data_IF_835377099141
#
_entry.id   IF_835377099141
#
_cell.length_a   1.000
_cell.length_b   1.000
_cell.length_c   1.000
_cell.angle_alpha   90.00
_cell.angle_beta   90.00
_cell.angle_gamma   90.00
#
_symmetry.space_group_name_H-M   'P 1'
#
loop_
_entity.id
_entity.type
_entity.pdbx_description
1 polymer ?
#
# COMPACT_ATOMS: atom_id res chain seq x y z
N UNK A 1 -30.55 33.68 7.98
CA UNK A 1 -30.75 32.51 6.58
C UNK A 1 -30.62 31.26 7.48
N UNK A 2 -32.19 30.37 7.68
CA UNK A 2 -32.21 29.19 8.19
C UNK A 2 -31.68 27.87 7.38
N UNK A 3 -31.24 27.41 8.02
CA UNK A 3 -30.70 25.72 6.96
C UNK A 3 -31.53 24.91 6.75
N UNK A 4 -32.27 24.78 5.96
CA UNK A 4 -33.53 24.02 4.95
C UNK A 4 -32.25 22.82 5.47
N UNK A 5 -32.34 21.75 6.96
CA UNK A 5 -32.28 20.68 6.64
C UNK A 5 -33.11 20.00 5.50
N UNK A 6 -33.20 19.84 4.14
CA UNK A 6 -33.73 18.76 3.56
C UNK A 6 -33.60 17.91 3.91
N UNK A 7 -34.10 16.91 4.89
CA UNK A 7 -34.57 15.41 4.85
C UNK A 7 -34.64 14.75 3.75
N UNK A 8 -33.59 14.52 3.00
CA UNK A 8 -33.93 13.82 1.24
C UNK A 8 -33.75 12.38 2.08
N UNK A 9 -35.12 11.87 1.87
CA UNK A 9 -35.65 10.67 2.44
C UNK A 9 -34.52 9.37 1.27
N UNK A 10 -34.29 8.55 1.90
CA UNK A 10 -33.10 7.78 1.28
C UNK A 10 -34.55 7.25 0.29
N UNK A 11 -34.59 7.24 -0.69
CA UNK A 11 -35.32 6.25 -1.39
C UNK A 11 -34.81 4.98 -2.35
N UNK A 12 -33.87 4.60 -1.88
CA UNK A 12 -33.10 3.44 -2.10
C UNK A 12 -33.46 2.51 -1.40
N UNK A 13 -34.12 1.61 -2.22
CA UNK A 13 -34.98 0.16 -2.02
C UNK A 13 -33.47 -0.96 -0.66
N UNK A 14 -34.42 -1.48 0.28
CA UNK A 14 -33.08 -2.11 1.20
C UNK A 14 -32.05 -2.24 0.89
N UNK A 15 -32.01 -3.46 -0.41
CA UNK A 15 -30.85 -3.73 -0.95
C UNK A 15 -30.17 -3.04 -1.03
N UNK A 16 -30.04 -1.45 -1.36
CA UNK A 16 -29.13 -0.77 -1.76
C UNK A 16 -28.47 0.09 -0.86
N UNK A 17 -28.44 -0.71 0.69
CA UNK A 17 -27.42 0.60 1.83
C UNK A 17 -26.17 0.76 1.26
N UNK A 18 -26.31 2.06 0.82
CA UNK A 18 -24.58 2.51 0.31
C UNK A 18 -23.71 3.07 1.72
N UNK A 19 -24.50 3.56 3.45
CA UNK A 19 -23.80 3.98 4.04
C UNK A 19 -22.76 2.92 4.82
N UNK A 20 -22.95 2.16 4.58
CA UNK A 20 -22.20 1.03 5.04
C UNK A 20 -20.62 0.83 3.95
N UNK A 21 -21.11 1.56 2.89
CA UNK A 21 -19.50 1.66 2.11
C UNK A 21 -18.65 2.68 2.58
N UNK A 22 -17.35 2.04 2.03
CA UNK A 22 -16.18 3.53 2.16
C UNK A 22 -16.21 4.15 0.80
N UNK A 23 -16.37 5.40 1.08
CA UNK A 23 -16.25 6.39 0.01
C UNK A 23 -15.09 7.01 -0.28
N UNK A 24 -14.58 6.60 -1.83
CA UNK A 24 -13.74 6.40 -2.65
C UNK A 24 -13.86 7.76 -3.62
N UNK A 25 -12.54 8.23 -3.87
CA UNK A 25 -12.47 9.81 -4.80
C UNK A 25 -11.92 9.08 -5.88
N UNK A 26 -12.39 8.93 -6.32
CA UNK A 26 -12.29 8.39 -8.33
C UNK A 26 -11.84 10.27 -8.96
N UNK A 27 -10.24 10.17 -9.72
CA UNK A 27 -9.95 11.08 -10.47
C UNK A 27 -8.21 11.09 -10.65
N UNK A 28 -8.26 11.85 -11.89
CA UNK A 28 -6.83 11.67 -12.33
C UNK A 28 -5.74 12.75 -11.29
N UNK A 29 -4.79 12.34 -10.98
CA UNK A 29 -3.46 13.29 -9.74
C UNK A 29 -3.85 12.58 -8.25
N UNK A 30 -4.77 11.64 -8.28
CA UNK A 30 -4.96 11.32 -6.58
C UNK A 30 -4.30 10.21 -5.97
N UNK A 31 -3.25 10.03 -5.21
CA UNK A 31 -2.49 9.23 -4.27
C UNK A 31 -3.21 7.78 -3.69
N UNK A 32 -2.94 6.59 -4.50
CA UNK A 32 -3.81 5.38 -4.45
C UNK A 32 -4.26 5.10 -2.60
N UNK A 33 -4.83 4.58 -1.99
CA UNK A 33 -5.18 4.19 -1.22
C UNK A 33 -3.71 3.13 -0.52
N UNK A 34 -2.91 3.59 -0.24
CA UNK A 34 -1.91 2.84 0.55
C UNK A 34 -0.80 2.17 -0.45
N UNK A 35 0.62 2.50 0.65
CA UNK A 35 1.36 1.65 -0.12
C UNK A 35 2.01 0.68 -0.93
N UNK A 36 3.02 1.01 -1.88
CA UNK A 36 3.44 -0.31 -2.10
C UNK A 36 3.06 -1.67 -2.41
N UNK A 37 2.52 -2.04 -2.99
CA UNK A 37 2.10 -3.59 -2.80
C UNK A 37 3.57 -4.95 -2.94
N UNK A 38 3.74 -5.76 -2.08
CA UNK A 38 4.60 -6.38 -2.10
C UNK A 38 4.43 -7.93 -2.21
N UNK A 39 4.51 -8.41 -3.42
CA UNK A 39 4.16 -10.08 -3.38
C UNK A 39 4.83 -11.02 -2.49
N UNK A 40 4.48 -11.67 -1.66
CA UNK A 40 5.47 -12.96 -0.49
C UNK A 40 5.25 -14.26 -1.61
N UNK A 41 6.50 -14.76 -1.65
CA UNK A 41 6.00 -16.33 -2.30
C UNK A 41 5.10 -17.09 -0.88
N UNK A 42 4.80 -18.33 -1.27
CA UNK A 42 3.84 -19.37 -0.67
C UNK A 42 4.74 -19.84 0.70
N UNK A 43 5.82 -19.89 0.60
CA UNK A 43 6.50 -20.14 1.73
C UNK A 43 7.23 -19.20 2.32
N UNK A 44 7.30 -18.34 2.53
CA UNK A 44 7.50 -16.94 3.01
C UNK A 44 5.94 -16.41 3.90
N UNK A 45 4.97 -16.58 3.07
CA UNK A 45 3.59 -16.31 3.70
C UNK A 45 3.42 -17.39 4.56
N UNK A 46 3.61 -18.25 4.63
CA UNK A 46 3.40 -19.43 5.74
C UNK A 46 4.34 -19.16 6.97
N UNK A 47 5.33 -18.93 6.80
CA UNK A 47 6.18 -18.42 8.04
C UNK A 47 5.90 -17.51 8.55
N UNK A 48 4.98 -16.50 8.12
CA UNK A 48 5.20 -14.99 8.54
C UNK A 48 3.59 -14.81 8.23
N UNK A 49 2.96 -15.12 9.72
CA UNK A 49 1.61 -14.99 9.68
C UNK A 49 0.64 -13.40 9.45
N UNK A 50 1.96 -12.02 9.81
CA UNK A 50 1.00 -10.73 9.48
C UNK A 50 2.64 -10.17 8.80
N UNK A 51 1.77 -8.65 8.38
CA UNK A 51 3.04 -7.91 7.71
C UNK A 51 3.83 -7.01 8.68
N UNK A 52 3.36 -7.10 10.37
CA UNK A 52 4.29 -6.72 11.07
C UNK A 52 5.31 -7.35 11.52
N UNK A 53 5.15 -9.11 11.07
CA UNK A 53 6.49 -9.90 11.53
C UNK A 53 7.42 -9.78 10.45
N UNK A 54 6.71 -9.37 8.92
CA UNK A 54 7.46 -9.73 8.16
C UNK A 54 8.91 -8.30 8.15
N UNK A 55 7.95 -7.01 8.69
CA UNK A 55 8.50 -5.96 8.59
C UNK A 55 9.69 -5.84 9.51
N UNK A 56 9.29 -6.40 10.85
CA UNK A 56 10.42 -6.74 12.14
C UNK A 56 11.86 -7.10 11.58
N UNK A 57 11.49 -8.10 11.42
CA UNK A 57 12.51 -9.48 10.56
C UNK A 57 13.19 -8.58 9.68
N UNK A 58 12.75 -7.82 8.08
CA UNK A 58 13.35 -7.22 7.77
C UNK A 58 14.01 -5.73 8.36
N UNK A 59 13.60 -5.24 9.34
CA UNK A 59 13.78 -4.31 10.17
C UNK A 59 15.61 -4.69 10.38
N UNK A 60 15.38 -5.55 11.66
CA UNK A 60 16.47 -6.83 12.21
C UNK A 60 17.65 -6.98 11.12
N UNK A 61 17.31 -7.61 9.79
CA UNK A 61 18.14 -7.84 9.05
C UNK A 61 18.83 -6.19 8.58
N UNK A 62 18.13 -5.63 8.37
CA UNK A 62 19.05 -4.34 8.14
C UNK A 62 19.46 -4.00 9.23
N UNK A 63 19.71 -4.09 10.38
CA UNK A 63 20.63 -3.54 11.75
C UNK A 63 21.23 -4.20 11.60
N UNK A 64 21.44 -5.68 11.39
CA UNK A 64 22.70 -6.53 11.29
C UNK A 64 23.39 -6.05 10.37
N UNK A 65 22.84 -5.85 9.49
CA UNK A 65 23.84 -5.55 7.87
C UNK A 65 24.49 -3.79 8.34
N UNK A 66 23.03 -2.54 8.46
CA UNK A 66 24.57 -1.36 8.70
C UNK A 66 25.75 -2.02 9.71
N UNK A 67 25.17 -2.87 11.02
CA UNK A 67 26.39 -2.93 11.42
C UNK A 67 27.77 -3.78 11.21
N UNK A 68 27.65 -4.46 9.97
CA UNK A 68 28.51 -5.46 9.21
C UNK A 68 28.72 -4.39 8.23
N UNK A 69 28.54 -3.13 7.96
CA UNK A 69 28.30 -2.37 6.66
C UNK A 69 29.75 -1.16 7.38
N UNK A 70 29.52 -1.29 8.56
CA UNK A 70 30.46 -0.76 8.71
C UNK A 70 32.05 -1.35 8.36
N UNK A 71 31.95 -2.26 7.90
CA UNK A 71 33.19 -2.97 8.07
C UNK A 71 33.08 -3.07 6.13
N UNK A 72 32.21 -2.84 4.86
CA UNK A 72 31.84 -3.29 3.69
C UNK A 72 30.98 -2.20 2.68
N UNK A 73 31.50 -1.15 1.64
CA UNK A 73 30.79 0.12 0.73
C UNK A 73 29.37 -0.46 0.27
N UNK A 74 28.41 0.09 0.06
CA UNK A 74 27.06 -0.19 -0.58
C UNK A 74 27.54 -0.15 -1.46
N UNK A 75 26.82 -1.74 -2.40
CA UNK A 75 26.19 -1.54 -3.78
C UNK A 75 25.34 -1.23 -4.03
N UNK A 76 24.51 0.28 -4.54
CA UNK A 76 23.39 0.34 -4.98
C UNK A 76 23.28 -0.39 -6.21
N UNK A 77 22.88 -1.55 -6.45
CA UNK A 77 22.05 -1.77 -7.68
C UNK A 77 20.60 -0.56 -8.02
N UNK A 78 20.95 0.47 -8.57
CA UNK A 78 19.83 0.98 -9.30
C UNK A 78 20.04 0.10 -10.93
N UNK A 79 19.00 -0.90 -10.42
CA UNK A 79 18.76 -1.14 -12.14
C UNK A 79 17.83 -0.04 -12.68
N UNK A 80 18.51 0.32 -13.54
CA UNK A 80 17.48 0.95 -14.49
C UNK A 80 17.04 0.45 -15.41
N UNK A 81 15.64 0.01 -15.66
CA UNK A 81 14.94 -0.38 -16.72
C UNK A 81 15.04 0.87 -17.89
N UNK A 82 15.89 1.16 -18.49
CA UNK A 82 15.72 1.74 -20.26
C UNK A 82 14.77 0.89 -20.91
N UNK A 83 13.78 1.81 -21.38
CA UNK A 83 13.03 1.15 -22.39
C UNK A 83 13.93 1.81 -23.63
N UNK A 84 14.47 0.65 -24.58
CA UNK A 84 15.15 1.11 -26.08
C UNK A 84 14.44 1.49 -26.85
N UNK A 85 14.32 2.25 -27.56
CA UNK A 85 13.94 2.87 -28.37
C UNK A 85 13.57 1.46 -29.40
N UNK A 86 12.63 1.16 -30.24
CA UNK A 86 12.33 0.17 -31.33
C UNK A 86 11.13 0.97 -32.13
N UNK A 87 12.14 1.86 -33.34
CA UNK A 87 11.34 2.29 -34.50
C UNK A 87 9.72 2.15 -34.63
#
# INVERSE_FOLDING_TARGET
MKRDKSEMEDDLRTEYDLKSLRVRRLGSGRKSFGTTTVRLEPDVAEMFPSADAVNEALRFLLRVMQQNQALAPQTHASTALEPTDDK
#
